data_IF_509832971333
#
_entry.id   IF_509832971333
#
_cell.length_a   1.000
_cell.length_b   1.000
_cell.length_c   1.000
_cell.angle_alpha   90.00
_cell.angle_beta   90.00
_cell.angle_gamma   90.00
#
_symmetry.space_group_name_H-M   'P 1'
#
loop_
_entity.id
_entity.type
_entity.pdbx_description
1 polymer ?
#
# COMPACT_ATOMS: atom_id res chain seq x y z
N UNK A 1 21.89 10.99 4.31
CA UNK A 1 20.30 10.23 3.76
C UNK A 1 20.51 8.38 4.50
N UNK A 2 19.33 8.03 4.85
CA UNK A 2 19.35 6.99 4.51
C UNK A 2 18.39 6.26 3.34
N UNK A 3 18.95 5.75 2.49
CA UNK A 3 17.74 5.57 1.37
C UNK A 3 17.35 3.42 1.56
N UNK A 4 16.37 3.25 1.06
CA UNK A 4 16.31 1.64 1.04
C UNK A 4 15.32 1.46 -0.23
N UNK A 5 15.66 0.34 -1.15
CA UNK A 5 14.88 -0.46 -2.05
C UNK A 5 13.50 -1.23 -2.02
N UNK A 6 12.68 -1.04 -2.29
CA UNK A 6 11.31 -1.79 -2.17
C UNK A 6 11.00 -2.07 -3.65
N UNK A 7 9.85 -2.99 -3.83
CA UNK A 7 9.75 -3.54 -5.64
C UNK A 7 8.63 -2.27 -5.98
N UNK A 8 8.93 -1.86 -7.75
CA UNK A 8 7.80 -0.83 -7.91
C UNK A 8 7.09 -1.31 -8.34
N UNK A 9 6.73 -2.17 -8.79
CA UNK A 9 6.13 -3.39 -9.68
C UNK A 9 4.48 -2.81 -9.56
N UNK A 10 3.64 -2.16 -10.61
CA UNK A 10 1.82 -1.54 -10.20
C UNK A 10 1.91 -0.82 -9.53
N UNK A 11 2.95 0.17 -9.07
CA UNK A 11 2.74 1.18 -8.23
C UNK A 11 2.01 2.28 -8.43
N UNK A 12 2.80 2.54 -9.95
CA UNK A 12 1.68 3.72 -10.50
C UNK A 12 0.07 3.27 -11.45
N UNK A 13 0.05 1.77 -11.22
CA UNK A 13 -1.05 1.05 -11.60
C UNK A 13 -2.31 1.12 -11.04
N UNK A 14 -1.83 0.82 -9.62
CA UNK A 14 -3.42 0.64 -8.54
C UNK A 14 -3.22 2.22 -7.93
N UNK A 15 -4.38 2.51 -7.70
CA UNK A 15 -5.01 3.35 -6.67
C UNK A 15 -4.84 3.45 -5.28
N UNK A 16 -3.99 3.98 -4.90
CA UNK A 16 -3.00 4.36 -3.11
C UNK A 16 -4.71 4.02 -2.45
N UNK A 17 -5.94 4.23 -2.84
CA UNK A 17 -6.72 4.22 -1.63
C UNK A 17 -7.35 2.73 -1.78
N UNK A 18 -6.88 1.71 -2.72
CA UNK A 18 -7.46 0.13 -2.83
C UNK A 18 -8.61 -0.25 -3.30
N UNK A 19 -8.63 0.75 -3.91
CA UNK A 19 -10.09 0.90 -5.04
C UNK A 19 -9.37 0.24 -6.62
N UNK A 20 -8.04 -0.58 -6.86
CA UNK A 20 -8.06 -1.40 -7.79
C UNK A 20 -7.41 -0.77 -8.86
N UNK A 21 -6.95 -1.31 -9.89
CA UNK A 21 -6.48 -0.17 -11.26
C UNK A 21 -6.81 0.94 -11.69
N UNK A 22 -6.01 2.18 -11.97
CA UNK A 22 -6.26 3.45 -12.19
C UNK A 22 -6.37 3.33 -14.11
N UNK A 23 -6.97 4.74 -14.47
CA UNK A 23 -6.96 4.83 -16.10
C UNK A 23 -6.55 6.49 -15.67
N UNK A 24 -5.30 5.92 -16.64
CA UNK A 24 -4.71 7.27 -17.34
C UNK A 24 -5.40 8.14 -18.18
N UNK A 25 -5.44 9.89 -17.90
CA UNK A 25 -6.19 10.72 -18.74
C UNK A 25 -5.51 10.57 -19.80
N UNK A 26 -5.96 10.50 -21.03
CA UNK A 26 -5.10 10.81 -22.69
C UNK A 26 -4.14 12.00 -22.75
N UNK A 27 -4.72 12.68 -21.97
CA UNK A 27 -4.81 14.47 -22.09
C UNK A 27 -3.55 14.64 -22.00
N UNK A 28 -3.93 14.35 -20.14
CA UNK A 28 -2.58 15.08 -19.15
C UNK A 28 -2.48 13.60 -18.23
N UNK A 29 -1.00 13.18 -19.03
CA UNK A 29 -0.54 11.31 -17.78
C UNK A 29 -0.26 11.59 -16.92
N UNK A 30 -0.30 13.44 -16.04
CA UNK A 30 -0.03 13.59 -14.42
C UNK A 30 -1.21 12.86 -13.69
N UNK A 31 -2.62 12.75 -14.39
CA UNK A 31 -3.90 12.76 -13.51
C UNK A 31 -4.11 11.31 -14.07
N UNK A 32 -4.82 10.71 -13.22
CA UNK A 32 -5.54 9.14 -13.53
C UNK A 32 -7.29 9.30 -12.54
N UNK A 33 -7.79 8.30 -12.96
CA UNK A 33 -9.18 8.33 -12.65
C UNK A 33 -9.18 6.58 -11.64
N UNK A 34 -9.39 6.74 -10.67
CA UNK A 34 -9.67 5.59 -10.25
C UNK A 34 -10.86 5.16 -10.29
N UNK A 35 -11.28 3.93 -9.92
CA UNK A 35 -12.31 2.83 -10.13
C UNK A 35 -13.73 3.82 -8.99
N UNK A 36 -13.39 4.49 -8.29
CA UNK A 36 -14.71 5.21 -7.38
C UNK A 36 -15.11 6.43 -8.41
N UNK A 37 -14.33 7.13 -9.26
CA UNK A 37 -14.72 7.94 -10.25
C UNK A 37 -13.49 9.14 -9.71
N UNK A 38 -12.77 8.62 -8.31
CA UNK A 38 -12.02 9.96 -8.02
C UNK A 38 -10.78 10.27 -8.97
N UNK A 39 -10.71 11.74 -9.24
CA UNK A 39 -9.50 11.69 -10.00
C UNK A 39 -8.37 12.67 -8.93
N UNK A 40 -6.97 12.04 -9.15
CA UNK A 40 -5.82 12.02 -8.73
C UNK A 40 -4.98 12.55 -9.84
N UNK A 41 -3.80 12.60 -9.15
CA UNK A 41 -2.19 13.07 -9.30
C UNK A 41 -1.91 11.34 -9.39
N UNK A 42 -0.96 11.03 -10.73
CA UNK A 42 -0.64 9.43 -10.89
C UNK A 42 0.66 9.56 -9.95
N UNK A 43 1.53 10.35 -9.58
CA UNK A 43 3.07 10.50 -8.94
C UNK A 43 2.68 10.58 -7.39
N UNK A 44 1.39 10.78 -7.32
CA UNK A 44 1.21 11.12 -5.81
C UNK A 44 0.86 10.13 -5.18
N UNK A 45 -0.14 9.09 -5.99
CA UNK A 45 -0.78 7.83 -5.54
C UNK A 45 0.37 6.82 -5.86
N UNK A 46 1.51 7.19 -6.81
CA UNK A 46 2.71 6.04 -6.49
C UNK A 46 3.59 6.45 -5.61
N UNK A 47 3.69 7.25 -5.42
CA UNK A 47 4.35 7.92 -4.06
C UNK A 47 4.21 7.58 -3.10
N UNK A 48 2.93 7.08 -2.40
CA UNK A 48 1.95 6.64 -1.37
C UNK A 48 2.60 5.22 -1.51
N UNK A 49 2.14 4.19 -2.79
CA UNK A 49 2.02 3.18 -2.47
C UNK A 49 3.46 2.67 -2.01
N UNK A 50 4.65 3.32 -2.90
CA UNK A 50 6.05 3.27 -2.70
C UNK A 50 6.21 3.05 -1.18
N UNK A 51 6.06 4.57 -0.60
CA UNK A 51 5.99 4.21 1.05
C UNK A 51 5.48 3.58 2.02
N UNK A 52 4.17 2.97 1.38
CA UNK A 52 3.37 1.97 1.80
C UNK A 52 4.12 0.77 1.65
N UNK A 53 4.55 0.08 0.66
CA UNK A 53 5.34 -0.81 0.78
C UNK A 53 6.76 -1.16 1.48
N UNK A 54 7.59 0.48 1.54
CA UNK A 54 8.81 -0.06 2.89
C UNK A 54 8.09 -0.14 4.08
N UNK A 55 6.89 0.64 4.53
CA UNK A 55 6.62 0.88 5.91
C UNK A 55 5.80 -0.73 6.37
N UNK A 56 4.62 -1.52 5.09
CA UNK A 56 4.38 -2.63 5.44
C UNK A 56 5.92 -3.34 6.03
N UNK A 57 6.66 -3.40 5.10
CA UNK A 57 7.84 -4.54 5.27
C UNK A 57 8.50 -4.26 6.72
N UNK A 58 9.32 -3.14 6.90
CA UNK A 58 9.66 -2.66 8.23
C UNK A 58 8.39 -3.17 9.37
N UNK A 59 7.71 -2.96 9.98
CA UNK A 59 6.72 -3.06 10.56
C UNK A 59 6.48 -4.40 10.32
N UNK A 60 6.03 -5.39 9.63
CA UNK A 60 5.88 -6.66 9.90
C UNK A 60 7.17 -7.14 10.00
N UNK A 61 8.59 -6.72 9.48
CA UNK A 61 9.78 -7.65 9.89
C UNK A 61 10.52 -7.56 11.09
N UNK A 62 9.60 -6.29 11.94
CA UNK A 62 10.16 -6.29 13.44
C UNK A 62 9.22 -7.21 14.44
N UNK A 63 8.10 -7.78 14.10
CA UNK A 63 7.13 -8.47 14.45
C UNK A 63 7.78 -10.11 14.98
N UNK A 64 7.78 -10.73 15.88
CA UNK A 64 7.28 -12.11 16.12
C UNK A 64 6.46 -13.00 15.13
N UNK A 65 7.48 -14.39 14.77
CA UNK A 65 6.73 -14.76 13.90
C UNK A 65 4.87 -15.23 13.79
N UNK A 66 4.57 -15.17 15.05
CA UNK A 66 3.38 -15.66 15.66
C UNK A 66 2.60 -14.87 15.28
N UNK A 67 2.81 -13.37 15.67
CA UNK A 67 1.55 -12.25 15.74
C UNK A 67 2.12 -11.54 14.11
N UNK A 68 3.24 -11.37 13.30
CA UNK A 68 3.26 -11.30 11.84
C UNK A 68 1.96 -12.37 11.20
N UNK A 69 2.05 -13.26 11.40
CA UNK A 69 1.25 -14.38 10.83
C UNK A 69 -0.38 -14.02 10.87
N UNK A 70 -0.48 -13.59 12.16
CA UNK A 70 -1.77 -13.18 12.49
C UNK A 70 -2.10 -12.26 11.68
N UNK A 71 -1.49 -10.86 11.74
CA UNK A 71 -1.85 -9.99 10.88
C UNK A 71 -1.54 -10.03 9.48
N UNK A 72 -0.98 -11.22 8.69
CA UNK A 72 -1.04 -11.46 7.71
C UNK A 72 -2.29 -12.07 7.08
N UNK A 73 -2.73 -12.81 8.21
CA UNK A 73 -4.14 -12.98 8.03
C UNK A 73 -5.24 -12.42 8.21
N UNK A 74 -5.40 -11.27 8.66
CA UNK A 74 -6.77 -10.31 9.40
C UNK A 74 -6.09 -9.34 7.97
N UNK A 75 -4.83 -8.95 7.18
CA UNK A 75 -4.85 -8.37 6.18
C UNK A 75 -4.16 -8.81 5.08
N UNK A 76 -4.71 -9.77 4.30
CA UNK A 76 -4.04 -10.80 3.42
C UNK A 76 -3.02 -9.71 2.19
N UNK A 77 -3.52 -8.69 1.80
CA UNK A 77 -2.82 -8.31 0.75
C UNK A 77 -1.24 -7.63 1.31
N UNK A 78 -1.30 -7.66 2.11
CA UNK A 78 0.26 -7.33 2.74
C UNK A 78 1.17 -8.32 2.52
N UNK A 79 0.71 -10.21 2.11
CA UNK A 79 1.76 -11.20 1.68
C UNK A 79 2.39 -10.77 0.45
N UNK A 80 1.61 -10.13 -0.57
CA UNK A 80 2.11 -9.61 -1.84
C UNK A 80 2.00 -8.60 -2.11
N UNK A 81 3.74 -8.61 -2.05
CA UNK A 81 4.15 -7.20 -2.38
C UNK A 81 4.33 -6.48 -3.00
N UNK A 82 3.88 -6.90 -4.54
CA UNK A 82 3.85 -6.35 -5.94
C UNK A 82 2.53 -5.65 -6.04
N UNK A 83 1.21 -5.83 -5.04
CA UNK A 83 -0.06 -5.60 -5.04
C UNK A 83 -0.59 -4.48 -3.53
N UNK A 84 0.74 -4.54 -2.44
CA UNK A 84 0.31 -3.55 -1.73
C UNK A 84 0.39 -1.88 -1.81
N UNK A 85 -0.54 -1.43 -1.47
CA UNK A 85 -1.09 0.04 -1.15
C UNK A 85 -1.07 0.66 -0.49
N UNK A 86 -1.37 2.42 -0.09
CA UNK A 86 -1.21 2.79 1.14
C UNK A 86 -2.62 2.26 1.70
N UNK A 87 -3.89 2.14 1.34
CA UNK A 87 -4.87 1.09 1.92
C UNK A 87 -4.47 0.12 2.91
N UNK A 88 -3.36 -0.87 2.46
CA UNK A 88 -3.05 -2.15 3.08
C UNK A 88 -2.18 -1.59 4.43
N UNK A 89 -1.50 -0.70 4.26
CA UNK A 89 -0.93 0.32 5.25
C UNK A 89 -1.86 0.61 6.50
N UNK A 90 -2.39 1.36 6.12
CA UNK A 90 -3.55 1.81 6.66
C UNK A 90 -4.33 0.85 7.82
N UNK A 91 -4.85 -0.24 6.96
CA UNK A 91 -5.43 -1.76 7.56
C UNK A 91 -4.60 -2.03 8.49
N UNK A 92 -3.18 -2.37 8.08
CA UNK A 92 -2.53 -3.06 9.21
C UNK A 92 -2.18 -2.79 10.22
N UNK A 93 -2.17 -1.49 9.97
CA UNK A 93 -2.01 -0.02 10.97
C UNK A 93 -3.29 -0.31 12.09
N UNK A 94 -4.31 -0.35 11.88
CA UNK A 94 -5.46 -0.48 12.29
C UNK A 94 -5.07 -1.69 13.10
N UNK A 95 -5.11 -2.75 12.21
CA UNK A 95 -5.35 -4.07 13.03
C UNK A 95 -4.00 -4.31 14.04
N UNK A 96 -2.61 -4.01 14.19
CA UNK A 96 -1.82 -3.38 14.74
C UNK A 96 -2.15 -2.77 16.34
N UNK A 97 -2.86 -1.73 16.07
CA UNK A 97 -3.76 -1.21 17.40
C UNK A 97 -4.47 -2.02 17.84
N UNK A 98 -5.58 -2.90 17.39
CA UNK A 98 -6.70 -3.61 17.63
C UNK A 98 -5.88 -5.05 18.35
N UNK A 99 -4.66 -5.46 18.30
CA UNK A 99 -4.06 -6.77 18.62
C UNK A 99 -3.33 -5.76 19.98
N UNK A 100 -2.74 -4.75 20.06
CA UNK A 100 -2.20 -4.48 21.26
C UNK A 100 -3.64 -3.58 22.35
N UNK A 101 -4.48 -3.75 21.67
CA UNK A 101 -5.72 -3.28 22.83
C UNK A 101 -6.21 -4.67 23.61
N UNK A 102 -6.33 -5.87 23.00
CA UNK A 102 -6.44 -7.33 23.45
C UNK A 102 -5.95 -7.81 24.49
#
# INVERSE_FOLDING_TARGET
MRVSRVCAWNTSSLAYDGSGSVSRDPKNHSLCVFQTGKRYNCDLSASYNIGARYFIRELLKSLPVTERSLLEAKVPPVKRRTSCVYADLKELHLQMEILKAA
#
